data_IF_561630293423
#
_entry.id   IF_561630293423
#
_cell.length_a   1.000
_cell.length_b   1.000
_cell.length_c   1.000
_cell.angle_alpha   90.00
_cell.angle_beta   90.00
_cell.angle_gamma   90.00
#
_symmetry.space_group_name_H-M   'P 1'
#
loop_
_entity.id
_entity.type
_entity.pdbx_description
1 polymer ?
#
# COMPACT_ATOMS: atom_id res chain seq x y z
N UNK A 1 -19.40 15.02 -2.02
CA UNK A 1 -18.34 16.33 -2.23
C UNK A 1 -16.67 15.96 -2.69
N UNK A 2 -16.71 14.35 -1.73
CA UNK A 2 -15.19 14.04 -2.07
C UNK A 2 -14.94 13.80 -3.50
N UNK A 3 -15.64 13.34 -4.39
CA UNK A 3 -15.36 12.88 -5.62
C UNK A 3 -14.71 14.42 -6.41
N UNK A 4 -15.72 15.11 -6.37
CA UNK A 4 -15.56 16.09 -6.95
C UNK A 4 -14.07 17.06 -6.71
N UNK A 5 -14.19 17.02 -5.47
CA UNK A 5 -12.72 17.37 -5.01
C UNK A 5 -11.05 16.68 -5.52
N UNK A 6 -11.25 15.26 -5.58
CA UNK A 6 -10.73 14.02 -5.88
C UNK A 6 -10.45 14.42 -7.67
N UNK A 7 -11.30 14.45 -8.12
CA UNK A 7 -11.24 14.83 -9.91
C UNK A 7 -10.73 16.49 -10.32
N UNK A 8 -10.99 17.30 -8.95
CA UNK A 8 -10.34 18.43 -9.21
C UNK A 8 -8.38 18.58 -8.76
N UNK A 9 -8.16 17.77 -7.85
CA UNK A 9 -7.53 17.46 -7.73
C UNK A 9 -6.15 16.74 -8.81
N UNK A 10 -7.13 15.65 -9.54
CA UNK A 10 -6.46 15.01 -10.59
C UNK A 10 -6.16 16.24 -11.48
N UNK A 11 -6.86 16.84 -11.95
CA UNK A 11 -6.66 18.15 -12.97
C UNK A 11 -5.80 19.15 -12.63
N UNK A 12 -5.77 19.57 -11.59
CA UNK A 12 -4.11 20.08 -11.32
C UNK A 12 -3.23 19.61 -11.18
N UNK A 13 -3.10 18.29 -11.05
CA UNK A 13 -1.80 17.40 -10.88
C UNK A 13 -1.28 17.15 -12.35
N UNK A 14 -2.30 17.16 -13.77
CA UNK A 14 -2.02 17.16 -14.81
C UNK A 14 -2.82 15.52 -15.61
N UNK A 15 -3.46 15.10 -14.56
CA UNK A 15 -3.62 13.48 -14.92
C UNK A 15 -4.37 13.40 -16.57
N UNK A 16 -4.18 12.70 -17.08
CA UNK A 16 -4.01 12.99 -19.08
C UNK A 16 -5.82 12.00 -19.17
N UNK A 17 -6.02 10.87 -18.12
CA UNK A 17 -7.53 10.09 -18.08
C UNK A 17 -7.44 9.51 -16.74
N UNK A 18 -9.30 9.51 -16.62
CA UNK A 18 -9.56 9.17 -15.28
C UNK A 18 -10.49 8.07 -15.70
N UNK A 19 -10.49 6.91 -15.31
CA UNK A 19 -11.23 6.01 -14.98
C UNK A 19 -12.55 5.96 -13.93
N UNK A 20 -13.70 5.38 -14.09
CA UNK A 20 -14.64 4.91 -13.38
C UNK A 20 -14.71 3.42 -13.03
N UNK A 21 -14.01 2.93 -13.95
CA UNK A 21 -13.32 1.08 -13.83
C UNK A 21 -11.80 0.96 -13.83
N UNK A 22 -11.55 0.58 -12.83
CA UNK A 22 -10.14 0.11 -13.37
C UNK A 22 -9.53 -0.86 -13.89
N UNK A 23 -10.69 -1.60 -14.04
CA UNK A 23 -10.21 -2.57 -15.54
C UNK A 23 -9.92 -1.96 -16.27
N UNK A 24 -10.71 -0.80 -17.06
CA UNK A 24 -10.56 0.01 -18.29
C UNK A 24 -9.24 0.85 -18.08
N UNK A 25 -8.56 0.66 -17.32
CA UNK A 25 -7.47 1.58 -16.43
C UNK A 25 -5.97 0.46 -16.56
N UNK A 26 -6.53 -0.78 -16.70
CA UNK A 26 -5.44 -2.14 -17.26
C UNK A 26 -5.62 -2.17 -18.35
N UNK A 27 -5.87 -2.06 -19.38
CA UNK A 27 -6.26 -2.17 -20.64
C UNK A 27 -5.25 -1.01 -21.41
N UNK A 28 -4.85 0.02 -20.56
CA UNK A 28 -4.02 0.78 -21.11
C UNK A 28 -3.12 0.60 -21.31
N UNK A 29 -2.75 0.88 -23.42
CA UNK A 29 -0.89 0.17 -23.42
C UNK A 29 0.49 1.31 -22.77
N UNK A 30 -0.16 2.29 -22.27
CA UNK A 30 0.86 3.78 -21.98
C UNK A 30 0.36 3.37 -20.60
N UNK A 31 0.43 2.29 -19.55
CA UNK A 31 0.78 2.14 -18.45
C UNK A 31 1.76 1.45 -18.17
N UNK A 32 2.68 1.41 -17.56
CA UNK A 32 3.63 0.53 -17.33
C UNK A 32 3.70 0.28 -15.95
N UNK A 33 3.16 0.62 -14.55
CA UNK A 33 2.75 0.12 -13.33
C UNK A 33 1.14 0.81 -13.10
N UNK A 34 1.24 0.24 -11.67
CA UNK A 34 -0.27 0.33 -10.69
C UNK A 34 -0.03 1.01 -9.12
N UNK A 35 -0.58 1.80 -9.03
CA UNK A 35 -0.82 1.80 -7.46
C UNK A 35 -1.98 1.52 -6.54
N UNK A 36 -1.44 0.33 -5.86
CA UNK A 36 -2.77 0.09 -5.64
C UNK A 36 -3.70 0.48 -4.04
N UNK A 37 -4.30 1.29 -3.63
CA UNK A 37 -4.03 2.07 -2.38
C UNK A 37 -5.77 1.65 -2.25
N UNK A 38 -6.21 0.64 -1.73
CA UNK A 38 -7.15 0.10 -1.92
C UNK A 38 -7.44 -0.28 -0.56
N UNK A 39 -9.14 -0.57 0.10
CA UNK A 39 -8.88 -1.42 1.12
C UNK A 39 -8.31 -2.71 1.07
N UNK A 40 -7.96 -2.86 2.19
CA UNK A 40 -7.10 -4.67 2.16
C UNK A 40 -7.96 -6.11 1.31
N UNK A 41 -9.18 -5.97 1.21
CA UNK A 41 -10.06 -7.13 0.86
C UNK A 41 -9.89 -7.14 -0.30
N UNK A 42 -9.74 -5.44 -0.72
CA UNK A 42 -9.65 -5.46 -2.22
C UNK A 42 -8.18 -5.72 -3.27
N UNK A 43 -6.96 -6.05 -2.47
CA UNK A 43 -5.85 -5.96 -2.70
C UNK A 43 -5.74 -7.83 -3.83
N UNK A 44 -6.17 -8.31 -3.39
CA UNK A 44 -5.91 -10.04 -3.69
C UNK A 44 -6.54 -9.68 -5.34
N UNK A 45 -8.15 -9.42 -5.61
CA UNK A 45 -8.26 -9.00 -7.09
C UNK A 45 -7.99 -8.25 -7.58
N UNK A 46 -7.80 -6.95 -7.16
CA UNK A 46 -6.90 -5.96 -8.01
C UNK A 46 -5.48 -6.12 -8.13
N UNK A 47 -5.05 -6.62 -7.68
CA UNK A 47 -2.85 -7.21 -7.58
C UNK A 47 -3.15 -8.64 -8.52
N UNK A 48 -3.93 -9.02 -8.82
CA UNK A 48 -3.89 -10.23 -9.53
C UNK A 48 -4.38 -9.97 -11.04
N UNK A 49 -5.64 -9.35 -11.22
CA UNK A 49 -5.85 -8.59 -12.56
C UNK A 49 -4.87 -7.81 -13.23
N UNK A 50 -3.92 -6.96 -12.16
CA UNK A 50 -2.88 -6.14 -12.40
C UNK A 50 -1.84 -7.07 -13.22
N UNK A 51 -1.09 -7.85 -12.55
CA UNK A 51 0.04 -9.17 -13.00
C UNK A 51 -0.47 -9.37 -14.27
N UNK A 52 -1.94 -10.35 -14.61
CA UNK A 52 -2.61 -10.82 -15.48
C UNK A 52 -2.04 -9.87 -17.04
N UNK A 53 -2.39 -8.37 -16.19
CA UNK A 53 -2.34 -7.49 -17.55
C UNK A 53 -0.75 -6.83 -17.54
N UNK A 54 0.01 -7.70 -17.21
CA UNK A 54 1.47 -7.50 -17.37
C UNK A 54 1.83 -6.04 -17.02
N UNK A 55 1.58 -5.56 -15.72
CA UNK A 55 1.73 -4.39 -15.41
C UNK A 55 2.31 -4.50 -14.11
N UNK A 56 3.49 -3.37 -13.40
CA UNK A 56 4.06 -3.70 -12.42
C UNK A 56 3.28 -3.25 -11.23
N UNK A 57 3.50 -3.45 -10.19
CA UNK A 57 2.64 -3.48 -8.70
C UNK A 57 3.35 -2.75 -7.81
N UNK A 58 2.89 -1.65 -7.08
CA UNK A 58 2.73 -1.29 -5.74
C UNK A 58 2.11 -1.36 -4.90
N UNK A 59 1.99 -1.96 -4.23
CA UNK A 59 0.82 -2.53 -3.20
C UNK A 59 0.82 -1.54 -2.03
N UNK A 60 -0.21 -0.83 -1.73
CA UNK A 60 -0.39 -0.43 0.29
C UNK A 60 -0.25 -1.82 1.09
N UNK A 61 -0.07 -1.42 2.23
CA UNK A 61 0.02 -2.12 2.53
C UNK A 61 -1.19 -2.55 3.33
N UNK A 62 -1.33 -3.20 4.54
CA UNK A 62 -1.07 -4.75 3.99
C UNK A 62 -1.42 -5.71 3.39
N UNK A 63 -0.16 -6.32 2.59
CA UNK A 63 -0.32 -7.24 1.05
C UNK A 63 -1.89 -7.70 1.28
N UNK A 64 -2.07 -8.53 1.94
CA UNK A 64 -3.69 -8.94 2.34
C UNK A 64 -4.43 -8.98 3.16
N UNK A 65 -5.46 -9.78 4.03
CA UNK A 65 -5.75 -9.65 4.92
C UNK A 65 -5.51 -10.74 5.21
N UNK A 66 -5.03 -12.32 4.92
CA UNK A 66 -4.24 -13.23 5.54
C UNK A 66 -2.66 -13.58 4.77
N UNK A 67 -2.32 -14.68 5.30
CA UNK A 67 -0.70 -15.64 4.46
C UNK A 67 -1.42 -15.80 3.19
N UNK A 68 -2.57 -16.25 2.91
CA UNK A 68 -3.05 -17.44 1.66
C UNK A 68 -3.08 -16.06 0.74
N UNK A 69 -3.95 -15.45 0.98
CA UNK A 69 -3.80 -14.19 -0.04
C UNK A 69 -2.96 -13.61 -0.34
N UNK A 70 -1.35 -13.57 0.77
CA UNK A 70 -0.50 -12.85 0.06
C UNK A 70 0.22 -13.65 -0.56
N UNK A 71 0.28 -15.13 -0.29
CA UNK A 71 0.82 -15.97 -1.20
C UNK A 71 0.39 -15.63 -2.81
N UNK A 72 -1.27 -15.52 -2.83
CA UNK A 72 -1.55 -15.49 -3.82
C UNK A 72 -1.10 -14.92 -4.86
N UNK A 73 -0.79 -12.98 -4.14
CA UNK A 73 -0.58 -12.00 -5.16
C UNK A 73 1.07 -12.09 -4.95
N UNK A 74 1.53 -12.77 -4.44
CA UNK A 74 3.03 -12.65 -4.97
C UNK A 74 3.35 -14.00 -6.02
N UNK A 75 2.60 -15.01 -5.82
CA UNK A 75 2.21 -15.75 -7.15
C UNK A 75 2.03 -15.39 -8.12
N UNK A 76 0.75 -14.91 -8.38
CA UNK A 76 0.45 -14.08 -9.46
C UNK A 76 1.29 -12.71 -9.90
N UNK A 77 2.03 -12.33 -9.39
CA UNK A 77 3.30 -11.12 -9.73
C UNK A 77 4.33 -11.78 -10.16
N UNK A 78 4.78 -12.81 -9.58
CA UNK A 78 6.19 -14.25 -9.76
C UNK A 78 6.03 -14.68 -11.74
N UNK A 79 4.42 -15.07 -11.88
CA UNK A 79 3.88 -15.99 -12.96
C UNK A 79 3.53 -14.88 -14.29
N UNK A 80 3.32 -13.86 -13.61
CA UNK A 80 3.21 -12.65 -15.04
C UNK A 80 4.82 -12.07 -15.20
N UNK A 81 5.74 -12.49 -14.52
CA UNK A 81 7.36 -11.61 -14.43
C UNK A 81 6.81 -10.01 -14.19
N UNK A 82 6.05 -9.67 -13.84
CA UNK A 82 6.30 -8.34 -13.05
C UNK A 82 6.53 -7.68 -11.70
N UNK A 83 7.06 -6.68 -11.19
CA UNK A 83 7.59 -6.10 -10.04
C UNK A 83 6.38 -6.13 -9.35
N UNK A 84 6.30 -6.44 -8.02
CA UNK A 84 5.76 -6.42 -7.02
C UNK A 84 6.92 -5.86 -5.73
N UNK A 85 5.69 -4.36 -5.48
CA UNK A 85 6.85 -3.53 -4.13
C UNK A 85 5.19 -3.38 -2.95
N UNK A 86 5.85 -3.57 -2.13
CA UNK A 86 5.08 -3.34 -0.63
C UNK A 86 5.02 -1.32 -0.52
N UNK A 87 4.19 -0.58 -0.41
CA UNK A 87 4.56 0.61 0.60
C UNK A 87 5.04 0.41 1.87
N UNK A 88 6.16 0.50 2.09
CA UNK A 88 6.69 0.44 3.41
C UNK A 88 7.43 1.80 3.43
N UNK A 89 6.98 3.13 3.28
CA UNK A 89 7.69 4.44 3.29
C UNK A 89 9.10 3.87 4.28
N UNK A 90 8.90 3.88 5.37
CA UNK A 90 9.89 4.24 5.96
C UNK A 90 11.13 3.46 5.60
N UNK A 91 11.01 2.76 5.14
CA UNK A 91 12.24 1.55 4.73
C UNK A 91 13.10 2.63 3.39
N UNK A 92 12.53 3.95 3.47
CA UNK A 92 13.23 4.55 2.18
C UNK A 92 13.56 6.34 2.48
N UNK A 93 13.03 6.18 4.13
CA UNK A 93 13.36 7.43 4.82
C UNK A 93 14.97 7.38 5.45
N UNK A 94 15.90 8.57 5.19
CA UNK A 94 17.03 8.94 5.22
C UNK A 94 18.02 8.28 6.44
N UNK A 95 17.13 8.29 7.82
CA UNK A 95 17.81 7.68 9.02
C UNK A 95 17.56 6.61 8.91
N UNK A 96 16.77 5.60 8.60
CA UNK A 96 16.60 3.97 8.63
C UNK A 96 17.71 3.31 7.64
N UNK A 97 17.34 4.22 6.58
CA UNK A 97 18.83 4.07 5.09
C UNK A 97 20.17 3.92 5.76
N UNK A 98 20.59 5.02 6.76
CA UNK A 98 21.69 5.43 7.54
C UNK A 98 21.76 4.19 8.54
N UNK A 99 21.30 4.07 9.11
CA UNK A 99 20.87 2.94 10.06
C UNK A 99 21.74 1.94 9.54
N UNK A 100 20.55 1.51 8.47
CA UNK A 100 20.89 -0.20 7.89
C UNK A 100 22.36 -0.02 7.35
N UNK A 101 22.90 1.21 7.17
CA UNK A 101 24.51 1.34 6.52
C UNK A 101 25.31 0.93 7.71
N UNK A 102 24.99 1.73 8.66
CA UNK A 102 25.73 1.14 9.99
C UNK A 102 25.51 -0.06 10.41
N UNK A 103 24.78 -0.55 10.69
CA UNK A 103 24.97 -1.99 10.80
C UNK A 103 25.42 -2.58 10.00
N UNK A 104 25.08 -2.45 8.58
CA UNK A 104 26.15 -3.36 8.01
C UNK A 104 27.66 -3.13 7.85
N UNK A 105 28.15 -1.84 8.27
CA UNK A 105 29.08 -1.86 8.47
C UNK A 105 29.85 -1.98 9.66
N UNK A 106 29.35 -2.50 10.24
CA UNK A 106 29.49 -3.66 11.98
C UNK A 106 29.54 -2.48 13.38
N UNK A 107 28.78 -1.11 12.75
CA UNK A 107 29.52 -0.17 13.75
C UNK A 107 28.44 -0.88 15.31
N UNK A 108 27.53 -1.08 15.22
CA UNK A 108 26.70 -2.00 16.10
C UNK A 108 27.00 -3.39 16.79
N UNK A 109 28.09 -3.62 16.53
CA UNK A 109 28.30 -5.13 16.59
C UNK A 109 26.92 -6.57 16.07
N UNK A 110 27.24 -7.44 17.27
CA UNK A 110 26.02 -8.13 16.43
C UNK A 110 24.93 -7.48 17.76
N UNK A 111 23.57 -7.56 17.20
CA UNK A 111 22.27 -6.93 17.42
C UNK A 111 21.99 -7.99 18.26
N UNK A 112 22.12 -7.94 19.70
CA UNK A 112 21.25 -9.11 20.83
C UNK A 112 20.11 -8.86 20.76
N UNK A 113 19.63 -7.76 21.08
CA UNK A 113 17.89 -7.35 21.44
C UNK A 113 17.39 -5.91 20.48
N UNK A 114 16.28 -6.27 19.83
CA UNK A 114 15.65 -5.13 19.46
C UNK A 114 14.33 -4.64 19.97
N UNK A 115 13.98 -3.65 20.50
CA UNK A 115 12.47 -3.01 20.82
C UNK A 115 12.28 -2.07 19.81
N UNK A 116 10.76 -2.45 19.57
CA UNK A 116 10.18 -1.69 18.63
C UNK A 116 8.82 -1.72 19.11
N UNK A 117 8.19 -0.14 19.00
CA UNK A 117 6.74 0.24 20.11
C UNK A 117 5.94 1.19 18.56
N UNK A 118 5.36 0.72 17.86
CA UNK A 118 4.22 1.42 16.85
C UNK A 118 2.78 2.15 18.13
N UNK A 119 2.69 3.58 18.00
CA UNK A 119 1.19 3.79 18.69
C UNK A 119 1.30 4.37 17.35
N UNK A 120 0.01 4.43 17.42
CA UNK A 120 -1.11 5.47 16.53
C UNK A 120 -2.67 5.72 17.15
N UNK A 121 -2.88 7.02 16.85
CA UNK A 121 -4.02 7.55 17.38
C UNK A 121 -5.00 6.69 16.21
N UNK A 122 -4.98 5.87 15.73
CA UNK A 122 -5.71 4.91 15.53
C UNK A 122 -6.68 6.04 14.29
N UNK A 123 -8.10 5.46 14.69
CA UNK A 123 -9.42 5.85 13.75
C UNK A 123 -9.56 7.64 13.99
N UNK A 124 -9.31 7.30 14.64
CA UNK A 124 -8.89 8.88 14.91
C UNK A 124 -8.42 10.02 14.51
N UNK A 125 -7.74 9.83 13.72
CA UNK A 125 -6.87 10.94 13.24
C UNK A 125 -5.82 10.07 12.31
N UNK A 126 -6.30 10.94 10.88
CA UNK A 126 -4.92 10.33 10.05
C UNK A 126 -3.92 11.36 9.83
N UNK A 127 -2.69 11.32 9.76
CA UNK A 127 -1.64 12.36 9.63
C UNK A 127 -1.89 12.92 8.36
N UNK A 128 -2.94 12.56 7.32
CA UNK A 128 -2.75 13.12 6.01
C UNK A 128 -4.05 14.04 5.80
N UNK A 129 -5.00 13.84 6.83
CA UNK A 129 -6.18 14.57 7.05
C UNK A 129 -6.37 15.63 8.17
N UNK A 130 -5.14 16.20 8.56
CA UNK A 130 -4.98 17.19 9.35
C UNK A 130 -5.41 16.53 10.77
N UNK A 131 -5.54 17.98 11.70
CA UNK A 131 -5.67 17.55 13.43
C UNK A 131 -7.29 17.02 13.51
N UNK A 132 -8.06 17.34 12.57
CA UNK A 132 -9.90 16.91 12.89
C UNK A 132 -10.23 15.14 12.96
N UNK A 133 -10.71 15.35 14.03
CA UNK A 133 -10.93 13.32 13.71
C UNK A 133 -11.93 13.78 12.40
N UNK A 134 -11.45 12.43 11.55
CA UNK A 134 -12.42 12.15 10.45
C UNK A 134 -13.02 10.64 10.66
N UNK A 135 -14.46 10.12 10.80
CA UNK A 135 -14.73 8.97 11.05
C UNK A 135 -14.03 7.91 10.09
N UNK A 136 -13.47 7.24 10.40
CA UNK A 136 -13.11 5.84 9.10
C UNK A 136 -14.45 5.15 8.79
N UNK A 137 -14.06 4.58 7.07
CA UNK A 137 -15.15 4.21 7.35
C UNK A 137 -15.40 2.68 7.81
N UNK A 138 -16.92 2.04 8.03
CA UNK A 138 -16.80 1.06 8.51
C UNK A 138 -16.72 0.12 8.33
N UNK A 139 -15.75 -0.39 7.16
CA UNK A 139 -15.00 -1.33 7.12
C UNK A 139 -13.66 -1.82 7.48
N UNK A 140 -13.50 -0.64 8.33
CA UNK A 140 -12.03 -0.63 8.63
C UNK A 140 -11.81 -1.22 10.73
N UNK A 141 -13.37 -1.65 10.69
CA UNK A 141 -13.53 -2.16 12.00
C UNK A 141 -13.62 -4.05 11.73
N UNK A 142 -13.90 -4.07 10.59
CA UNK A 142 -14.54 -5.61 10.23
C UNK A 142 -13.07 -6.74 9.72
N UNK A 143 -13.18 -7.16 10.50
CA UNK A 143 -11.86 -8.04 10.73
C UNK A 143 -11.99 -9.31 9.29
N UNK A 144 -13.06 -9.51 9.15
CA UNK A 144 -13.05 -9.89 7.65
C UNK A 144 -13.03 -9.44 6.49
N UNK A 145 -12.64 -7.67 6.75
CA UNK A 145 -12.38 -6.96 5.28
C UNK A 145 -11.16 -6.13 5.95
N UNK A 146 -10.36 -6.22 6.64
CA UNK A 146 -8.95 -6.03 7.36
C UNK A 146 -7.86 -7.09 7.39
N UNK A 147 -8.44 -8.09 7.63
CA UNK A 147 -7.44 -9.22 8.41
C UNK A 147 -7.06 -9.16 10.07
N UNK A 148 -7.28 -7.83 10.56
CA UNK A 148 -6.92 -7.74 11.72
C UNK A 148 -6.96 -5.84 12.14
N UNK A 149 -6.29 -5.78 13.76
CA UNK A 149 -6.09 -4.24 13.80
C UNK A 149 -4.52 -3.85 13.44
N UNK A 150 -4.31 -2.91 14.90
CA UNK A 150 -2.66 -2.76 14.64
C UNK A 150 -1.59 -2.98 14.59
N UNK A 151 -1.81 -4.55 14.53
CA UNK A 151 -0.49 -5.27 14.26
C UNK A 151 -0.84 -5.37 12.83
N UNK A 152 -1.47 -5.04 11.58
CA UNK A 152 -1.36 -5.44 10.27
C UNK A 152 -1.34 -4.32 9.71
N UNK A 153 -1.74 -3.69 10.27
CA UNK A 153 -2.16 -1.87 9.71
C UNK A 153 -0.60 -1.10 10.00
#
# INVERSE_FOLDING_TARGET
MAMRARIKTAKEAGVKKLYTNYEQLLKGPEIDAVIIALPTHLHLKCATETAENQKHIFLEKPIARNVAEAKEIIAAAQKHSVKLMMGYPMRFATEFQQLKQKMNEGVLGDVEIVQATYISSGPLFHRAEGLTPTPVPEWWFNKELTGGGALID
#
